data_IF_516900638742
#
_entry.id   IF_516900638742
#
_cell.length_a   1.000
_cell.length_b   1.000
_cell.length_c   1.000
_cell.angle_alpha   90.00
_cell.angle_beta   90.00
_cell.angle_gamma   90.00
#
_symmetry.space_group_name_H-M   'P 1'
#
loop_
_entity.id
_entity.type
_entity.pdbx_description
1 polymer ?
#
# COMPACT_ATOMS: atom_id res chain seq x y z
N UNK A 1 -44.96 -31.13 -92.75
CA UNK A 1 -44.48 -31.05 -91.20
C UNK A 1 -42.90 -30.23 -91.48
N UNK A 2 -42.74 -29.30 -90.82
CA UNK A 2 -41.37 -29.01 -90.78
C UNK A 2 -40.61 -29.62 -89.54
N UNK A 3 -39.34 -30.55 -90.68
CA UNK A 3 -37.85 -30.93 -89.85
C UNK A 3 -37.70 -29.72 -88.82
N UNK A 4 -37.94 -30.13 -87.65
CA UNK A 4 -37.40 -28.93 -86.43
C UNK A 4 -35.64 -29.82 -86.02
N UNK A 5 -34.81 -29.87 -87.08
CA UNK A 5 -33.51 -29.93 -86.83
C UNK A 5 -32.83 -28.58 -86.11
N UNK A 6 -33.53 -28.79 -84.47
CA UNK A 6 -32.51 -28.46 -83.63
C UNK A 6 -31.03 -28.52 -83.66
N UNK A 7 -29.73 -27.92 -84.44
CA UNK A 7 -28.51 -27.91 -84.51
C UNK A 7 -28.45 -27.14 -83.53
N UNK A 8 -27.37 -27.85 -82.62
CA UNK A 8 -27.27 -27.82 -81.48
C UNK A 8 -25.49 -26.52 -81.60
N UNK A 9 -25.58 -25.44 -81.49
CA UNK A 9 -24.86 -24.20 -82.08
C UNK A 9 -23.29 -24.69 -81.50
N UNK A 10 -22.62 -24.83 -83.12
CA UNK A 10 -21.19 -24.81 -83.01
C UNK A 10 -20.41 -24.21 -82.56
N UNK A 11 -20.04 -24.43 -80.84
CA UNK A 11 -19.66 -23.55 -79.97
C UNK A 11 -19.74 -23.57 -78.32
N UNK A 12 -20.96 -25.03 -78.39
CA UNK A 12 -21.15 -25.71 -76.69
C UNK A 12 -19.98 -26.57 -76.68
N UNK A 13 -19.05 -26.71 -75.82
CA UNK A 13 -17.89 -27.45 -75.09
C UNK A 13 -18.74 -28.39 -74.08
N UNK A 14 -18.84 -29.99 -75.07
CA UNK A 14 -19.71 -30.67 -73.79
C UNK A 14 -18.08 -31.00 -72.53
N UNK A 15 -18.30 -30.40 -71.58
CA UNK A 15 -17.72 -31.02 -70.31
C UNK A 15 -17.68 -32.36 -70.44
N UNK A 16 -16.84 -33.30 -70.09
CA UNK A 16 -17.37 -34.22 -69.55
C UNK A 16 -17.34 -34.57 -68.35
N UNK A 17 -17.79 -35.65 -67.46
CA UNK A 17 -17.94 -35.42 -66.16
C UNK A 17 -16.95 -35.69 -65.42
N UNK A 18 -15.76 -36.50 -66.38
CA UNK A 18 -13.80 -36.13 -66.15
C UNK A 18 -13.60 -34.98 -65.78
N UNK A 19 -14.43 -33.65 -66.55
CA UNK A 19 -13.55 -32.43 -66.62
C UNK A 19 -13.91 -31.55 -65.29
N UNK A 20 -15.11 -32.10 -64.59
CA UNK A 20 -15.92 -31.88 -63.57
C UNK A 20 -15.33 -32.09 -62.20
N UNK A 21 -15.15 -33.35 -62.09
CA UNK A 21 -14.27 -34.06 -61.36
C UNK A 21 -12.73 -33.89 -61.08
N UNK A 22 -12.21 -33.55 -62.20
CA UNK A 22 -10.68 -33.03 -62.02
C UNK A 22 -10.81 -31.44 -61.07
N UNK A 23 -11.86 -31.06 -62.29
CA UNK A 23 -11.90 -29.11 -61.69
C UNK A 23 -12.06 -29.31 -59.77
N UNK A 24 -12.85 -30.81 -59.56
CA UNK A 24 -13.53 -30.50 -57.67
C UNK A 24 -12.52 -30.54 -56.93
N UNK A 25 -11.38 -31.93 -57.47
CA UNK A 25 -10.38 -32.14 -56.49
C UNK A 25 -9.45 -30.75 -56.86
N UNK A 26 -9.04 -30.43 -57.85
CA UNK A 26 -8.24 -29.08 -58.16
C UNK A 26 -9.07 -28.12 -56.61
N UNK A 27 -10.15 -27.81 -56.81
CA UNK A 27 -10.52 -26.88 -55.82
C UNK A 27 -10.55 -27.65 -54.31
N UNK A 28 -10.94 -28.82 -54.21
CA UNK A 28 -10.20 -29.48 -52.60
C UNK A 28 -9.30 -29.43 -52.42
N UNK A 29 -8.09 -29.67 -52.99
CA UNK A 29 -6.66 -29.36 -52.43
C UNK A 29 -6.54 -27.81 -52.70
N UNK A 30 -7.00 -27.11 -53.24
CA UNK A 30 -6.82 -25.70 -52.74
C UNK A 30 -7.16 -25.19 -51.24
N UNK A 31 -8.62 -26.04 -51.18
CA UNK A 31 -9.38 -25.76 -49.80
C UNK A 31 -8.66 -26.12 -48.66
N UNK A 32 -7.79 -27.25 -48.94
CA UNK A 32 -6.88 -28.02 -47.88
C UNK A 32 -5.81 -27.43 -47.64
N UNK A 33 -5.27 -26.47 -48.63
CA UNK A 33 -3.48 -25.87 -48.14
C UNK A 33 -3.85 -24.45 -47.92
N UNK A 34 -5.34 -23.68 -48.20
CA UNK A 34 -5.68 -22.67 -47.77
C UNK A 34 -6.06 -22.98 -46.06
N UNK A 35 -6.38 -24.33 -45.39
CA UNK A 35 -6.73 -24.32 -44.18
C UNK A 35 -5.39 -24.35 -43.29
N UNK A 36 -4.28 -25.47 -44.38
CA UNK A 36 -3.44 -25.29 -43.70
C UNK A 36 -2.39 -24.39 -43.30
N UNK A 37 -2.75 -23.20 -44.11
CA UNK A 37 -2.04 -21.53 -44.26
C UNK A 37 -2.36 -21.02 -42.93
N UNK A 38 -3.78 -20.97 -42.55
CA UNK A 38 -4.72 -20.30 -42.22
C UNK A 38 -4.15 -21.10 -40.27
N UNK A 39 -4.02 -22.53 -40.41
CA UNK A 39 -3.44 -22.61 -38.63
C UNK A 39 -2.00 -22.35 -38.69
N UNK A 40 -1.00 -22.19 -39.93
CA UNK A 40 0.44 -22.35 -39.38
C UNK A 40 0.60 -20.43 -39.14
N UNK A 41 -0.26 -19.54 -39.90
CA UNK A 41 -0.18 -18.51 -39.14
C UNK A 41 -0.99 -18.29 -38.04
N UNK A 42 -1.59 -18.63 -37.65
CA UNK A 42 -2.54 -18.66 -35.97
C UNK A 42 -1.37 -18.91 -35.08
N UNK A 43 -0.75 -19.89 -35.49
CA UNK A 43 -0.03 -20.71 -34.72
C UNK A 43 1.57 -19.81 -34.40
N UNK A 44 2.07 -19.60 -35.25
CA UNK A 44 3.38 -18.34 -35.46
C UNK A 44 2.71 -16.66 -34.75
N UNK A 45 1.59 -16.55 -34.73
CA UNK A 45 0.99 -15.55 -34.09
C UNK A 45 1.06 -16.01 -32.46
N UNK A 46 0.17 -16.62 -32.20
CA UNK A 46 0.60 -17.30 -30.28
C UNK A 46 1.80 -17.22 -30.17
N UNK A 47 2.76 -17.69 -31.10
CA UNK A 47 4.03 -18.24 -30.41
C UNK A 47 4.88 -16.60 -30.15
N UNK A 48 4.43 -15.64 -31.33
CA UNK A 48 5.31 -14.30 -31.60
C UNK A 48 4.05 -13.61 -30.43
N UNK A 49 3.36 -14.14 -29.89
CA UNK A 49 2.65 -12.98 -29.02
C UNK A 49 3.30 -13.24 -27.43
N UNK A 50 3.26 -14.88 -27.24
CA UNK A 50 3.42 -15.20 -26.16
C UNK A 50 5.35 -14.92 -25.69
N UNK A 51 5.94 -15.07 -27.11
CA UNK A 51 7.35 -14.40 -26.87
C UNK A 51 7.50 -13.10 -26.11
N UNK A 52 6.42 -12.20 -27.19
CA UNK A 52 6.21 -10.50 -26.50
C UNK A 52 6.09 -10.46 -25.51
N UNK A 53 4.94 -10.98 -24.85
CA UNK A 53 4.23 -10.87 -23.33
C UNK A 53 5.60 -11.37 -22.11
N UNK A 54 5.84 -12.48 -22.50
CA UNK A 54 7.12 -13.36 -21.87
C UNK A 54 8.49 -12.18 -21.97
N UNK A 55 8.67 -11.67 -22.77
CA UNK A 55 9.87 -10.59 -22.38
C UNK A 55 9.53 -9.02 -22.10
N UNK A 56 8.07 -9.23 -21.90
CA UNK A 56 7.58 -7.96 -20.67
C UNK A 56 7.48 -8.45 -19.16
N UNK A 57 8.37 -9.27 -19.05
CA UNK A 57 8.89 -9.77 -17.84
C UNK A 57 9.07 -9.00 -16.18
N UNK A 58 7.85 -8.37 -15.75
CA UNK A 58 8.08 -7.61 -14.26
C UNK A 58 9.21 -7.84 -13.43
N UNK A 59 9.42 -9.11 -13.05
CA UNK A 59 10.15 -9.56 -12.52
C UNK A 59 11.52 -8.93 -12.49
N UNK A 60 12.53 -8.77 -13.81
CA UNK A 60 13.18 -8.38 -14.50
C UNK A 60 13.71 -6.89 -14.47
N UNK A 61 12.36 -5.89 -14.21
CA UNK A 61 12.61 -4.75 -13.56
C UNK A 61 12.15 -4.25 -12.39
N UNK A 62 11.37 -5.35 -11.48
CA UNK A 62 11.45 -4.81 -10.17
C UNK A 62 12.48 -5.54 -9.16
N UNK A 63 13.77 -5.66 -9.34
CA UNK A 63 14.57 -6.20 -8.84
C UNK A 63 14.99 -5.46 -7.70
N UNK A 64 15.91 -6.53 -6.78
CA UNK A 64 15.55 -5.98 -5.22
C UNK A 64 16.28 -4.47 -4.71
N UNK A 65 15.77 -3.53 -4.09
CA UNK A 65 15.94 -2.14 -4.26
C UNK A 65 15.37 -1.42 -5.21
N UNK A 66 14.25 -1.83 -6.23
CA UNK A 66 14.08 -0.79 -7.39
C UNK A 66 12.63 -0.97 -7.35
N UNK A 67 11.65 0.11 -7.82
CA UNK A 67 10.55 0.07 -8.45
C UNK A 67 10.06 0.72 -9.53
N UNK A 68 9.00 0.71 -10.05
CA UNK A 68 8.53 1.19 -11.24
C UNK A 68 8.26 2.43 -11.14
N UNK A 69 8.93 3.15 -11.82
CA UNK A 69 8.73 4.76 -11.91
C UNK A 69 7.85 4.99 -12.61
N UNK A 70 7.49 4.52 -14.18
CA UNK A 70 6.42 4.74 -15.22
C UNK A 70 6.54 3.51 -16.01
N UNK A 71 5.16 3.33 -16.39
CA UNK A 71 4.63 2.25 -17.38
C UNK A 71 4.65 3.76 -19.18
N UNK A 72 4.75 3.30 -20.11
CA UNK A 72 5.01 4.01 -21.21
C UNK A 72 4.24 2.76 -22.54
N UNK A 73 3.80 3.19 -23.69
CA UNK A 73 3.60 2.40 -24.89
C UNK A 73 4.48 2.61 -25.93
N UNK A 74 4.93 2.16 -26.83
CA UNK A 74 5.41 2.70 -27.88
C UNK A 74 5.62 1.41 -28.91
N UNK A 75 5.36 1.61 -29.82
CA UNK A 75 4.95 0.82 -31.55
C UNK A 75 3.89 -0.50 -31.09
N UNK A 76 2.85 -0.89 -30.21
CA UNK A 76 3.06 -1.52 -29.08
C UNK A 76 3.59 -2.65 -28.68
N UNK A 77 4.37 -2.07 -28.32
CA UNK A 77 5.41 -2.76 -26.72
C UNK A 77 5.05 -1.89 -25.67
N UNK A 78 4.66 -2.27 -24.23
CA UNK A 78 4.60 -2.15 -23.04
C UNK A 78 6.29 -1.67 -22.44
N UNK A 79 6.38 -0.54 -22.14
CA UNK A 79 8.07 -0.31 -21.58
C UNK A 79 8.10 0.30 -20.20
N UNK A 80 8.80 -0.34 -19.10
CA UNK A 80 8.73 0.15 -18.40
C UNK A 80 10.18 0.87 -17.48
N UNK A 81 10.07 2.21 -17.37
CA UNK A 81 11.31 2.72 -16.27
C UNK A 81 11.25 2.48 -15.11
N UNK A 82 12.56 1.78 -14.82
CA UNK A 82 12.98 1.29 -13.21
C UNK A 82 13.57 2.02 -12.12
N UNK A 83 13.21 2.51 -11.31
CA UNK A 83 13.96 3.17 -10.47
C UNK A 83 14.79 2.65 -8.88
N UNK A 84 15.67 3.22 -8.64
CA UNK A 84 16.06 2.75 -6.87
C UNK A 84 15.01 3.71 -6.07
N UNK A 85 15.02 2.18 -5.03
CA UNK A 85 14.32 3.24 -3.97
C UNK A 85 15.50 3.89 -2.88
N UNK A 86 15.05 4.81 -2.46
CA UNK A 86 15.88 5.23 -1.33
C UNK A 86 15.92 4.80 0.25
N UNK A 87 17.19 4.52 0.39
CA UNK A 87 18.18 3.45 1.40
C UNK A 87 18.52 4.36 2.57
N UNK A 88 18.50 5.85 2.54
CA UNK A 88 18.82 6.94 3.37
C UNK A 88 18.21 8.31 2.84
N UNK A 89 16.73 8.11 3.16
CA UNK A 89 16.19 9.28 2.90
C UNK A 89 16.76 10.70 3.30
N UNK A 90 17.06 11.84 3.06
CA UNK A 90 17.04 13.46 3.44
C UNK A 90 15.86 14.18 3.12
N UNK A 91 15.84 15.02 4.02
CA UNK A 91 14.61 16.13 3.76
C UNK A 91 15.03 16.60 2.44
N UNK A 92 13.72 16.50 1.48
CA UNK A 92 13.68 16.34 -0.20
C UNK A 92 14.17 15.70 -0.86
N UNK A 93 13.95 14.50 -0.58
CA UNK A 93 14.08 13.01 -1.04
C UNK A 93 12.51 13.05 -1.66
N UNK A 94 12.60 12.78 -2.89
CA UNK A 94 11.72 12.43 -4.37
C UNK A 94 11.55 11.17 -4.39
N UNK A 95 12.31 10.08 -4.20
CA UNK A 95 12.36 8.83 -4.34
C UNK A 95 11.32 7.86 -3.10
N UNK A 96 10.99 6.67 -4.11
CA UNK A 96 9.98 5.83 -3.23
C UNK A 96 11.23 5.62 -1.55
N UNK A 97 10.94 5.09 -0.47
CA UNK A 97 11.59 4.79 0.71
C UNK A 97 11.67 3.42 0.60
N UNK A 98 12.78 2.65 1.68
CA UNK A 98 12.62 1.43 2.01
C UNK A 98 12.41 1.11 3.46
N UNK A 99 11.68 0.10 3.61
CA UNK A 99 11.04 -0.14 5.29
C UNK A 99 12.39 0.23 5.84
N UNK A 100 13.45 -0.37 5.28
CA UNK A 100 15.10 -0.83 6.13
C UNK A 100 15.65 1.07 6.52
N UNK A 101 15.30 1.90 5.34
CA UNK A 101 15.29 3.29 5.75
C UNK A 101 14.28 4.24 6.27
N UNK A 102 13.45 3.80 6.46
CA UNK A 102 12.36 4.00 7.73
C UNK A 102 12.73 3.75 8.84
N UNK A 103 13.30 2.35 8.89
CA UNK A 103 13.66 1.60 10.37
C UNK A 103 14.92 2.31 10.93
N UNK A 104 16.19 2.65 9.94
CA UNK A 104 17.34 3.44 9.77
C UNK A 104 16.87 4.96 10.45
N UNK A 105 16.23 5.52 9.57
CA UNK A 105 15.45 7.04 9.93
C UNK A 105 15.01 6.86 11.61
N UNK A 106 14.02 5.84 12.05
CA UNK A 106 13.38 5.35 13.28
C UNK A 106 14.28 5.16 14.90
N UNK A 107 15.22 4.57 13.93
CA UNK A 107 16.85 4.15 14.86
C UNK A 107 17.44 5.30 15.06
N UNK A 108 17.64 6.52 14.12
CA UNK A 108 18.13 7.85 14.59
C UNK A 108 19.43 7.45 13.85
N UNK A 109 19.60 7.11 13.08
CA UNK A 109 21.16 7.29 12.15
C UNK A 109 20.90 8.64 11.07
N UNK A 110 20.34 9.05 11.09
CA UNK A 110 20.45 10.49 10.41
C UNK A 110 19.50 11.72 11.25
N UNK A 111 20.09 11.93 12.61
CA UNK A 111 20.15 12.77 13.27
C UNK A 111 19.84 12.71 14.47
N UNK A 112 20.08 13.02 15.90
CA UNK A 112 20.06 12.63 16.89
C UNK A 112 18.74 12.06 17.85
N UNK A 113 18.30 11.01 16.88
CA UNK A 113 17.72 10.46 17.78
C UNK A 113 18.24 9.50 19.28
N UNK A 114 18.33 10.20 20.18
CA UNK A 114 18.71 10.01 21.48
C UNK A 114 17.93 8.92 21.69
N UNK A 115 18.49 7.53 22.11
CA UNK A 115 18.03 6.63 22.56
C UNK A 115 17.69 7.18 24.21
N UNK A 116 16.67 7.66 24.94
CA UNK A 116 16.71 8.03 25.85
C UNK A 116 16.94 6.32 26.89
N UNK A 117 18.33 6.16 27.50
CA UNK A 117 18.48 4.80 28.12
C UNK A 117 19.41 5.73 29.19
N UNK A 118 18.15 5.51 30.21
CA UNK A 118 18.56 5.88 31.69
C UNK A 118 19.51 4.46 32.52
N UNK A 119 20.89 4.97 32.73
CA UNK A 119 21.69 4.45 34.10
C UNK A 119 20.87 4.20 35.27
N UNK A 120 20.43 3.86 36.18
CA UNK A 120 20.10 4.15 37.78
C UNK A 120 19.65 5.25 38.51
N UNK A 121 20.38 6.60 37.70
CA UNK A 121 20.56 8.06 38.40
C UNK A 121 19.88 9.30 37.79
N UNK A 122 19.60 9.07 35.96
CA UNK A 122 18.79 9.89 35.35
C UNK A 122 17.54 10.12 35.30
N UNK A 123 16.81 11.32 35.39
CA UNK A 123 15.34 11.41 35.53
C UNK A 123 15.31 12.06 33.78
N UNK A 124 14.20 11.86 33.21
CA UNK A 124 14.11 12.55 31.72
C UNK A 124 12.57 12.89 32.19
N UNK A 125 12.56 14.20 31.86
CA UNK A 125 11.49 14.93 32.09
C UNK A 125 10.85 15.38 30.42
N UNK A 126 9.89 14.38 30.13
CA UNK A 126 9.22 14.36 28.95
C UNK A 126 8.71 16.22 28.29
N UNK A 127 8.16 17.19 29.81
CA UNK A 127 8.36 18.54 29.29
C UNK A 127 9.55 19.38 28.33
N UNK A 128 10.35 18.59 28.53
CA UNK A 128 11.84 19.13 28.04
C UNK A 128 11.93 18.65 26.76
N UNK A 129 10.94 17.66 25.65
CA UNK A 129 11.23 17.30 24.81
C UNK A 129 10.35 17.96 23.50
N UNK A 130 10.75 19.03 23.48
CA UNK A 130 10.23 20.30 22.35
C UNK A 130 11.55 19.86 21.57
N UNK A 131 11.74 18.89 20.94
CA UNK A 131 12.36 18.43 19.27
C UNK A 131 11.73 17.72 18.77
N UNK A 132 11.25 18.22 17.04
CA UNK A 132 10.71 17.07 16.26
C UNK A 132 11.23 15.98 16.34
N UNK A 133 10.41 14.77 16.49
CA UNK A 133 10.98 13.25 16.59
C UNK A 133 10.84 12.46 17.05
N UNK A 134 11.11 11.05 16.82
CA UNK A 134 10.48 9.92 17.43
C UNK A 134 12.04 9.53 18.64
N UNK A 135 11.08 9.16 19.78
CA UNK A 135 12.18 8.81 20.64
C UNK A 135 11.76 7.40 21.49
N UNK A 136 12.47 6.58 21.72
CA UNK A 136 12.06 4.84 22.17
C UNK A 136 12.95 5.27 23.53
N UNK A 137 11.80 4.84 24.57
CA UNK A 137 12.06 4.99 26.13
C UNK A 137 12.18 3.16 25.83
N UNK A 138 13.33 3.18 26.47
CA UNK A 138 13.61 1.63 26.84
C UNK A 138 14.54 1.91 28.40
N UNK A 139 13.60 1.76 29.76
CA UNK A 139 13.73 1.48 30.95
C UNK A 139 13.59 0.16 31.17
N UNK A 140 14.81 -0.88 31.71
CA UNK A 140 14.47 -1.48 32.07
C UNK A 140 15.02 -1.82 33.67
N UNK A 141 14.17 -1.69 34.56
CA UNK A 141 14.59 -1.15 36.08
C UNK A 141 13.39 -0.40 36.61
N UNK A 142 13.11 -0.42 38.07
CA UNK A 142 11.96 0.16 38.99
C UNK A 142 12.53 1.97 39.50
N UNK A 143 14.19 2.43 38.27
CA UNK A 143 14.41 2.74 39.15
C UNK A 143 14.62 4.29 37.59
N UNK A 144 14.63 4.06 36.77
CA UNK A 144 14.46 5.25 35.76
C UNK A 144 13.65 5.82 35.97
N UNK A 145 13.27 7.45 36.25
CA UNK A 145 12.34 7.96 36.60
C UNK A 145 11.88 8.95 35.60
N UNK A 146 10.98 8.86 35.06
CA UNK A 146 10.37 9.61 33.70
C UNK A 146 9.53 10.32 34.35
N UNK A 147 9.57 11.82 34.23
CA UNK A 147 8.93 12.82 34.68
C UNK A 147 8.23 13.31 33.49
N UNK A 148 7.01 13.66 34.18
CA UNK A 148 5.41 14.05 33.48
C UNK A 148 5.16 13.37 32.32
N UNK A 149 5.59 12.05 33.05
CA UNK A 149 4.38 11.16 31.69
C UNK A 149 3.10 10.72 31.68
N UNK A 150 2.21 10.42 31.04
CA UNK A 150 0.86 10.24 31.55
C UNK A 150 0.90 9.16 32.78
N UNK A 151 -0.07 9.87 33.44
CA UNK A 151 -0.44 8.76 34.89
C UNK A 151 -0.83 7.45 34.18
N UNK A 152 0.19 6.68 34.36
CA UNK A 152 -0.37 5.15 33.83
C UNK A 152 0.34 4.13 35.09
N UNK A 153 -0.59 3.75 35.78
CA UNK A 153 0.03 2.93 37.08
C UNK A 153 0.17 1.92 37.13
N UNK A 154 0.71 1.03 35.85
CA UNK A 154 0.77 -0.45 35.49
C UNK A 154 1.88 -0.50 35.02
N UNK A 155 2.75 0.21 34.82
CA UNK A 155 4.23 -0.06 34.33
C UNK A 155 5.51 0.52 35.37
N UNK A 156 5.61 -1.12 35.96
CA UNK A 156 6.48 -1.34 36.59
C UNK A 156 8.08 -1.43 36.04
N UNK A 157 7.99 -1.34 34.18
CA UNK A 157 9.11 -0.83 33.63
C UNK A 157 8.79 0.16 32.44
N UNK A 158 8.98 1.20 32.07
CA UNK A 158 8.49 2.40 31.15
C UNK A 158 9.08 2.22 29.97
N UNK A 159 8.18 1.05 29.20
CA UNK A 159 8.53 1.01 27.67
C UNK A 159 7.39 1.94 27.24
N UNK A 160 8.17 2.86 25.79
CA UNK A 160 7.37 3.79 25.18
C UNK A 160 8.14 4.22 24.28
N UNK A 161 6.96 4.54 23.33
CA UNK A 161 7.39 5.42 22.23
C UNK A 161 6.54 6.72 22.10
N UNK A 162 7.51 8.05 21.98
CA UNK A 162 7.24 9.12 22.16
C UNK A 162 7.67 9.66 21.10
N UNK A 163 6.63 10.20 20.38
CA UNK A 163 6.69 11.06 18.58
C UNK A 163 6.17 12.99 19.56
N UNK A 164 7.22 13.43 18.55
CA UNK A 164 6.99 15.13 19.07
C UNK A 164 6.98 15.77 17.43
N UNK A 165 6.03 16.24 17.50
CA UNK A 165 5.81 17.34 16.12
C UNK A 165 5.66 18.63 16.67
N UNK A 166 6.61 19.29 15.96
CA UNK A 166 6.45 21.15 15.54
C UNK A 166 5.57 21.34 14.66
N UNK A 167 4.47 21.91 14.94
CA UNK A 167 3.07 22.54 14.27
C UNK A 167 3.07 23.66 13.58
N UNK A 168 3.77 24.77 14.59
CA UNK A 168 3.86 26.19 14.35
C UNK A 168 4.46 27.10 15.13
N UNK A 169 5.74 26.77 14.65
CA UNK A 169 7.27 27.87 15.76
C UNK A 169 6.65 26.79 17.29
N UNK A 170 6.75 27.65 17.75
CA UNK A 170 7.13 26.93 19.52
C UNK A 170 6.12 26.26 19.66
N UNK A 171 5.18 25.44 18.63
CA UNK A 171 4.37 25.10 19.40
C UNK A 171 4.39 23.12 19.11
N UNK A 172 4.01 22.58 19.89
CA UNK A 172 4.39 20.94 19.89
C UNK A 172 3.69 20.40 20.21
N UNK A 173 3.00 19.24 19.41
CA UNK A 173 2.03 17.86 19.74
C UNK A 173 2.90 16.68 20.19
N UNK A 174 2.86 16.35 21.24
CA UNK A 174 3.35 15.22 21.79
C UNK A 174 2.43 14.06 21.96
N UNK A 175 2.90 12.54 21.50
CA UNK A 175 2.09 11.43 21.55
C UNK A 175 2.93 10.52 22.16
N UNK A 176 2.05 10.13 23.07
CA UNK A 176 3.04 8.28 24.14
C UNK A 176 2.55 7.43 23.66
N UNK A 177 3.13 6.21 23.41
CA UNK A 177 2.36 5.09 22.87
C UNK A 177 3.03 3.99 23.76
N UNK A 178 2.47 3.77 25.32
CA UNK A 178 3.15 3.17 26.32
C UNK A 178 3.37 1.25 25.45
N UNK A 179 4.10 0.57 25.66
CA UNK A 179 4.18 -0.33 25.52
C UNK A 179 3.97 -1.53 26.51
N UNK A 180 2.49 -1.84 26.45
CA UNK A 180 2.43 -2.68 27.62
C UNK A 180 2.51 -4.17 27.36
N UNK A 181 2.64 -4.73 27.94
CA UNK A 181 2.80 -6.42 28.36
C UNK A 181 1.51 -7.21 28.63
N UNK A 182 0.69 -6.20 29.54
CA UNK A 182 -0.65 -6.69 30.67
C UNK A 182 -1.88 -6.59 29.54
N UNK A 183 -2.80 -7.77 29.46
CA UNK A 183 -4.01 -7.52 28.51
C UNK A 183 -5.03 -6.55 29.51
N UNK A 184 -4.56 -5.53 30.29
CA UNK A 184 -5.59 -4.89 31.33
C UNK A 184 -6.53 -3.28 30.11
N UNK A 185 -7.65 -4.36 29.47
CA UNK A 185 -8.40 -3.73 28.52
C UNK A 185 -8.79 -1.93 29.58
N UNK A 186 -8.62 -1.60 30.67
CA UNK A 186 -8.88 -0.01 30.91
C UNK A 186 -8.41 1.05 30.91
N UNK A 187 -7.15 0.99 29.72
CA UNK A 187 -6.41 1.71 29.81
C UNK A 187 -6.34 2.33 28.03
N UNK A 188 -5.68 3.57 28.04
CA UNK A 188 -5.70 4.20 26.58
C UNK A 188 -4.28 3.77 25.98
N UNK A 189 -4.88 3.44 24.34
CA UNK A 189 -4.24 2.81 23.49
C UNK A 189 -2.88 3.82 23.10
N UNK A 190 -2.97 5.30 23.27
CA UNK A 190 -2.54 5.94 23.08
C UNK A 190 -2.66 7.29 23.99
N UNK A 191 -1.34 8.38 24.31
CA UNK A 191 -1.63 9.76 24.87
C UNK A 191 -1.46 10.50 24.01
N UNK A 192 -2.16 12.04 24.16
CA UNK A 192 -1.32 13.12 23.76
C UNK A 192 -1.30 14.16 24.65
N UNK A 193 -0.72 14.99 24.07
CA UNK A 193 -1.01 16.76 24.73
C UNK A 193 0.01 17.24 23.86
N UNK A 194 -0.76 18.72 23.98
CA UNK A 194 -0.05 19.90 23.19
C UNK A 194 0.95 21.40 24.08
N UNK A 195 2.38 21.54 23.59
CA UNK A 195 2.41 22.71 24.15
C UNK A 195 2.50 23.76 22.88
N UNK A 196 1.20 25.23 24.38
CA UNK A 196 1.75 26.52 23.53
C UNK A 196 2.36 27.30 24.56
N UNK A 197 2.19 27.69 25.17
CA UNK A 197 3.02 28.53 26.26
C UNK A 197 3.42 27.70 27.33
N UNK A 198 2.61 26.70 27.85
CA UNK A 198 2.81 25.43 28.82
C UNK A 198 2.08 24.23 27.76
N UNK A 199 2.54 22.93 28.65
CA UNK A 199 2.10 21.77 28.17
C UNK A 199 0.35 21.36 28.59
N UNK A 200 -0.14 20.84 27.76
CA UNK A 200 -1.38 20.41 28.42
C UNK A 200 -1.58 19.35 29.26
N UNK A 201 -2.25 18.97 30.07
CA UNK A 201 -2.88 17.64 30.55
C UNK A 201 -3.02 16.07 29.69
N UNK A 202 -1.74 15.86 29.75
CA UNK A 202 -2.29 14.28 29.26
C UNK A 202 -3.96 13.79 28.55
N UNK A 203 -4.31 13.42 27.68
CA UNK A 203 -5.21 12.66 27.31
C UNK A 203 -5.06 11.44 26.30
N UNK A 204 -5.31 10.37 27.10
CA UNK A 204 -5.64 9.29 26.72
C UNK A 204 -6.70 8.81 25.43
N UNK A 205 -6.29 8.26 24.50
CA UNK A 205 -7.50 7.73 23.41
C UNK A 205 -7.58 6.71 23.78
N UNK A 206 -8.68 5.99 23.75
CA UNK A 206 -9.16 4.81 24.09
C UNK A 206 -9.33 3.91 22.77
N UNK A 207 -9.15 2.74 22.54
CA UNK A 207 -9.61 2.14 21.48
C UNK A 207 -11.22 1.82 21.52
N UNK A 208 -11.27 0.92 20.69
CA UNK A 208 -12.95 0.68 20.19
C UNK A 208 -13.72 -0.16 21.09
N UNK A 209 -12.54 -0.94 21.88
CA UNK A 209 -13.43 -1.69 22.91
C UNK A 209 -13.44 -1.02 23.77
N UNK A 210 -14.97 -0.01 23.75
CA UNK A 210 -15.38 0.53 24.72
C UNK A 210 -16.29 -0.45 25.49
N UNK A 211 -15.67 -0.93 26.55
CA UNK A 211 -17.35 -1.80 27.32
C UNK A 211 -18.12 -1.05 28.22
N UNK A 212 -19.47 -1.43 28.08
CA UNK A 212 -20.80 -0.05 27.98
C UNK A 212 -20.85 0.73 28.89
N UNK A 213 -19.53 0.38 30.14
CA UNK A 213 -19.99 1.06 31.07
C UNK A 213 -19.50 2.88 31.17
N UNK A 214 -18.74 2.82 30.00
CA UNK A 214 -18.07 4.46 30.04
C UNK A 214 -19.16 5.32 29.14
N UNK A 215 -20.01 4.50 28.29
CA UNK A 215 -20.80 5.24 27.87
C UNK A 215 -21.98 5.91 28.93
N UNK A 216 -22.36 4.86 29.93
CA UNK A 216 -23.07 5.32 30.93
C UNK A 216 -22.60 6.55 32.01
N UNK A 217 -21.11 6.69 32.12
CA UNK A 217 -20.54 8.07 32.73
C UNK A 217 -20.73 8.99 31.59
N UNK A 218 -20.71 8.80 30.71
CA UNK A 218 -20.91 10.40 29.52
C UNK A 218 -22.26 10.61 29.38
N UNK A 219 -23.17 9.70 29.67
CA UNK A 219 -24.48 9.88 29.69
C UNK A 219 -25.33 10.95 30.87
N UNK A 220 -24.67 10.86 32.10
CA UNK A 220 -25.08 11.35 33.76
C UNK A 220 -24.88 12.85 33.64
N UNK A 221 -24.73 13.66 32.90
CA UNK A 221 -25.26 15.04 32.86
C UNK A 221 -26.94 14.95 33.79
N UNK A 222 -26.63 16.54 34.45
CA UNK A 222 -27.69 16.52 35.05
C UNK A 222 -28.58 16.85 34.49
N UNK A 223 -29.61 16.11 34.56
CA UNK A 223 -31.26 16.88 33.63
C UNK A 223 -31.08 18.36 34.29
N UNK A 224 -31.19 19.18 33.45
CA UNK A 224 -31.71 20.77 34.15
C UNK A 224 -33.15 20.54 33.51
N UNK A 225 -33.95 20.03 34.89
CA UNK A 225 -35.24 20.63 35.21
C UNK A 225 -36.13 20.41 36.34
N UNK A 226 -35.31 21.76 37.15
CA UNK A 226 -36.49 22.69 37.90
C UNK A 226 -37.67 22.81 37.14
N UNK A 227 -39.17 22.18 37.08
CA UNK A 227 -40.18 22.78 37.12
C UNK A 227 -41.37 21.69 37.25
N UNK A 228 -41.13 21.65 39.13
CA UNK A 228 -42.88 22.17 38.73
C UNK A 228 -43.09 22.75 40.43
N UNK A 229 -42.82 23.83 40.77
CA UNK A 229 -43.82 24.65 42.04
C UNK A 229 -45.23 24.21 42.18
N UNK A 230 -45.78 24.15 43.35
CA UNK A 230 -47.27 24.55 43.61
C UNK A 230 -48.19 23.08 43.78
N UNK A 231 -48.55 22.15 44.84
CA UNK A 231 -49.19 22.87 45.90
C UNK A 231 -48.57 22.02 47.46
#
# INVERSE_FOLDING_TARGET
MPNNTNEVPSGQTTHTLEDIDAGVSEVENAIGNAASLAAAIATAAESAAGAAVNALDVSSKGGSGKYIKSISESDGKINATAETMDTEPTSGSDKAITSGAVFAMLLGIFGPGTSISGTSDTHYNLDNLKITGAFSINSAGATAYIDNKPNDTDITSVRALVFVFEFYGSRYLQIYVPNRTSNAHAYAEFYLRCYGTSWSNWRGIYGTQIQPAALAQMQGLPDSGDDEEMR
#
